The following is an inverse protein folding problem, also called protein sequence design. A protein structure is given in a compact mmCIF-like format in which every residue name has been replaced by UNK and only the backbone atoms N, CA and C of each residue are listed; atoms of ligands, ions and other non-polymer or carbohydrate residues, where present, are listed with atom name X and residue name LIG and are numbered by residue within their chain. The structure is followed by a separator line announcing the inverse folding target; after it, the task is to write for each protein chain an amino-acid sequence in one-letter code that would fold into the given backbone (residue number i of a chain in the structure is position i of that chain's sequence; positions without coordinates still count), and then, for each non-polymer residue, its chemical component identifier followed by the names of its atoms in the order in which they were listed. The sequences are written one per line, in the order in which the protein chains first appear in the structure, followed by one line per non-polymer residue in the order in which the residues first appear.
data_IF_169302817115
#
_entry.id   IF_169302817115
#
_cell.length_a   1.000
_cell.length_b   1.000
_cell.length_c   1.000
_cell.angle_alpha   90.00
_cell.angle_beta   90.00
_cell.angle_gamma   90.00
#
_symmetry.space_group_name_H-M   'P 1'
#
loop_
_entity.id
_entity.type
_entity.pdbx_description
1 polymer ?
#
# COMPACT_ATOMS: atom_id res chain seq x y z
N UNK A 1 10.31 -13.44 24.65
CA UNK A 1 9.27 -12.29 25.76
C UNK A 1 8.78 -11.20 24.58
N UNK A 2 7.43 -11.25 24.99
CA UNK A 2 6.44 -10.65 23.71
C UNK A 2 6.40 -9.06 23.89
N UNK A 3 6.90 -8.68 22.65
CA UNK A 3 7.18 -6.92 22.73
C UNK A 3 5.89 -6.32 22.90
N UNK A 4 5.31 -7.09 22.31
CA UNK A 4 3.77 -6.54 21.78
C UNK A 4 2.94 -7.32 21.03
N UNK A 5 1.65 -6.62 20.84
CA UNK A 5 0.28 -7.33 20.09
C UNK A 5 -0.18 -6.06 19.27
N UNK A 6 0.10 -6.12 18.04
CA UNK A 6 -0.36 -5.22 17.07
C UNK A 6 -2.01 -5.61 16.50
N UNK A 7 -3.11 -5.58 16.41
CA UNK A 7 -4.35 -5.65 16.35
C UNK A 7 -4.87 -4.97 14.86
N UNK A 8 -5.12 -4.96 13.90
CA UNK A 8 -6.46 -4.82 13.00
C UNK A 8 -7.05 -4.92 12.97
N UNK A 9 -8.23 -4.89 13.82
CA UNK A 9 -9.90 -5.24 13.69
C UNK A 9 -10.44 -4.20 12.41
N UNK A 10 -11.56 -4.62 11.98
CA UNK A 10 -12.53 -4.10 11.02
C UNK A 10 -13.41 -3.08 11.36
N UNK A 11 -12.55 -1.38 11.23
CA UNK A 11 -13.85 -0.84 11.94
C UNK A 11 -14.82 -0.08 10.40
N UNK A 12 -15.73 0.25 10.94
CA UNK A 12 -16.79 1.13 10.25
C UNK A 12 -16.93 2.38 10.28
N UNK A 13 -16.68 3.56 9.42
CA UNK A 13 -16.99 4.35 9.26
C UNK A 13 -16.01 5.00 8.34
N UNK A 14 -15.95 6.41 8.08
CA UNK A 14 -15.12 7.28 7.48
C UNK A 14 -14.92 8.26 7.98
N UNK A 15 -13.04 8.76 8.02
CA UNK A 15 -12.84 9.95 8.24
C UNK A 15 -13.61 11.46 8.26
N UNK A 16 -13.83 12.20 9.65
CA UNK A 16 -14.34 13.40 9.12
C UNK A 16 -13.70 14.18 8.02
N UNK A 17 -14.51 15.09 7.52
CA UNK A 17 -13.81 15.91 5.74
C UNK A 17 -12.87 16.33 6.57
N UNK A 18 -13.15 17.45 7.82
CA UNK A 18 -12.06 18.35 8.46
C UNK A 18 -10.86 17.57 8.69
N UNK A 19 -10.92 16.26 9.64
CA UNK A 19 -9.45 15.34 9.53
C UNK A 19 -8.87 15.25 8.24
N UNK A 20 -9.29 14.28 7.31
CA UNK A 20 -8.78 14.31 6.48
C UNK A 20 -8.40 15.36 5.50
N UNK A 21 -8.92 16.46 5.30
CA UNK A 21 -8.36 17.58 4.45
C UNK A 21 -6.62 17.98 5.54
N UNK A 22 -6.61 17.95 6.89
CA UNK A 22 -5.83 17.91 7.36
C UNK A 22 -4.37 17.16 7.47
N UNK A 23 -4.98 15.96 7.42
CA UNK A 23 -4.52 14.59 6.94
C UNK A 23 -3.75 14.64 6.01
N UNK A 24 -4.54 15.29 4.59
CA UNK A 24 -3.35 15.06 3.38
C UNK A 24 -2.62 16.45 2.92
N UNK A 25 -2.97 17.18 3.97
CA UNK A 25 -1.81 18.66 3.96
C UNK A 25 -0.66 18.58 4.84
N UNK A 26 -0.62 17.48 5.98
CA UNK A 26 0.30 16.95 6.60
C UNK A 26 1.27 16.33 5.39
N UNK A 27 0.21 15.32 5.41
CA UNK A 27 0.88 14.16 4.16
C UNK A 27 1.68 14.59 3.25
N UNK A 28 1.26 15.70 2.08
CA UNK A 28 2.23 16.50 2.03
C UNK A 28 2.93 16.88 2.32
N UNK A 29 3.40 17.47 3.29
CA UNK A 29 4.53 18.27 3.79
C UNK A 29 5.65 17.62 4.17
N UNK A 30 5.49 16.36 4.61
CA UNK A 30 6.21 15.39 5.34
C UNK A 30 6.85 14.72 4.09
N UNK A 31 6.01 14.35 3.04
CA UNK A 31 6.30 13.13 1.95
C UNK A 31 7.23 14.15 1.26
N UNK A 32 6.91 15.38 0.80
CA UNK A 32 7.51 16.43 -0.15
C UNK A 32 9.06 16.62 0.81
N UNK A 33 9.24 17.14 1.91
CA UNK A 33 10.31 16.79 2.61
C UNK A 33 11.43 15.29 2.39
N UNK A 34 10.81 14.32 2.25
CA UNK A 34 11.18 13.18 2.85
C UNK A 34 11.85 12.79 1.48
N UNK A 35 11.04 13.21 -0.01
CA UNK A 35 11.27 13.14 -1.29
C UNK A 35 12.58 13.97 -1.81
N UNK A 36 12.31 15.46 -1.23
CA UNK A 36 13.84 16.57 -1.14
C UNK A 36 15.15 15.87 -0.56
N UNK A 37 14.66 15.62 0.95
CA UNK A 37 16.06 14.89 1.11
C UNK A 37 16.45 13.87 0.74
N UNK A 38 16.10 12.84 0.64
CA UNK A 38 16.03 11.39 0.19
C UNK A 38 16.14 10.66 -0.93
N UNK A 39 15.16 11.16 -1.78
CA UNK A 39 14.78 11.00 -2.95
C UNK A 39 13.33 10.00 -2.95
N UNK A 40 12.68 10.09 -4.69
CA UNK A 40 11.35 9.62 -4.19
C UNK A 40 11.46 7.87 -3.98
N UNK A 41 12.44 6.72 -4.29
CA UNK A 41 12.91 6.04 -3.49
C UNK A 41 13.33 5.75 -2.16
N UNK A 42 12.87 6.46 -1.37
CA UNK A 42 13.17 6.49 -0.37
C UNK A 42 12.01 6.75 0.61
N UNK A 43 11.11 7.43 -0.24
CA UNK A 43 9.89 7.37 -0.01
C UNK A 43 8.81 6.29 0.32
N UNK A 44 8.95 5.70 -0.86
CA UNK A 44 8.92 3.52 -2.03
C UNK A 44 9.16 3.26 -0.53
N UNK A 45 10.56 2.96 -0.12
CA UNK A 45 11.02 2.11 0.86
C UNK A 45 10.45 2.09 2.14
N UNK A 46 10.12 3.77 2.56
CA UNK A 46 9.52 3.59 4.19
C UNK A 46 8.22 3.65 3.73
N UNK A 47 7.14 3.61 3.10
CA UNK A 47 5.50 2.99 2.58
C UNK A 47 5.65 2.30 2.37
N UNK A 48 6.91 0.51 2.16
CA UNK A 48 6.64 -0.77 1.89
C UNK A 48 7.02 -1.26 3.51
N UNK A 49 7.69 -0.20 4.11
CA UNK A 49 7.70 -1.12 5.38
C UNK A 49 6.69 -0.93 6.21
N UNK A 50 6.22 -1.76 7.48
CA UNK A 50 5.16 -1.89 7.70
C UNK A 50 5.06 -0.91 8.88
N UNK A 51 5.90 -0.95 9.84
CA UNK A 51 5.95 -0.35 11.37
C UNK A 51 6.05 1.49 10.69
N UNK A 52 6.90 1.71 9.72
CA UNK A 52 6.92 3.25 9.05
C UNK A 52 5.45 3.78 8.60
N UNK A 53 5.20 2.81 8.04
CA UNK A 53 3.51 3.05 7.55
C UNK A 53 2.53 2.93 8.41
N UNK A 54 2.64 2.60 9.39
CA UNK A 54 1.97 2.91 10.78
C UNK A 54 1.88 3.86 11.18
N UNK A 55 3.51 4.01 11.67
CA UNK A 55 3.92 5.44 12.10
C UNK A 55 2.82 6.38 11.38
N UNK A 56 3.40 6.71 10.13
CA UNK A 56 3.04 7.77 9.43
C UNK A 56 1.23 7.76 9.34
N UNK A 57 0.71 7.03 9.60
CA UNK A 57 -0.73 7.06 9.48
C UNK A 57 -1.25 7.79 10.92
N UNK A 58 -0.24 7.42 11.90
CA UNK A 58 -0.29 7.69 13.28
C UNK A 58 -0.26 9.21 13.60
N UNK A 59 1.02 9.66 12.78
CA UNK A 59 1.70 10.62 12.90
C UNK A 59 0.53 11.83 12.28
N UNK A 60 -0.41 11.51 11.05
CA UNK A 60 -1.37 12.38 10.07
C UNK A 60 -2.14 12.18 11.43
N UNK A 61 -2.64 11.94 12.32
CA UNK A 61 -3.90 11.90 13.07
C UNK A 61 -4.99 10.68 13.02
N UNK A 62 -4.04 9.83 13.16
CA UNK A 62 -5.24 8.18 12.89
C UNK A 62 -4.94 7.11 14.00
N UNK A 63 -5.80 6.42 14.64
CA UNK A 63 -5.34 5.68 15.79
C UNK A 63 -4.81 4.51 15.18
N UNK A 64 -3.98 4.13 15.58
CA UNK A 64 -2.90 2.99 15.56
C UNK A 64 -3.47 1.16 15.12
N UNK A 65 -5.29 1.52 16.35
CA UNK A 65 -5.58 -0.15 16.49
C UNK A 65 -6.68 0.09 14.79
N UNK A 66 -6.83 0.78 13.96
CA UNK A 66 -7.53 0.99 13.23
C UNK A 66 -7.37 0.33 11.89
N UNK A 67 -8.20 -0.80 11.04
CA UNK A 67 -7.87 -1.70 9.66
C UNK A 67 -8.34 0.23 8.46
N UNK A 68 -9.16 1.06 9.17
CA UNK A 68 -9.44 2.32 8.15
C UNK A 68 -8.16 2.88 8.25
N UNK A 69 -6.90 2.74 9.00
CA UNK A 69 -5.49 3.74 8.94
C UNK A 69 -5.00 3.57 7.39
N UNK A 70 -4.78 2.00 7.08
CA UNK A 70 -4.48 1.97 5.72
C UNK A 70 -4.61 2.90 4.72
N UNK A 71 -6.47 2.66 4.55
CA UNK A 71 -7.43 3.22 3.38
C UNK A 71 -7.36 4.34 3.85
N UNK A 72 -7.24 5.51 4.53
CA UNK A 72 -7.43 6.75 4.96
C UNK A 72 -5.80 7.29 4.66
N UNK A 73 -4.83 6.97 4.86
CA UNK A 73 -3.53 7.11 4.95
C UNK A 73 -3.29 7.06 3.28
N UNK A 74 -3.53 6.05 2.56
CA UNK A 74 -3.16 6.36 1.12
C UNK A 74 -3.85 6.76 0.29
N UNK A 75 -5.36 7.04 1.11
CA UNK A 75 -6.15 8.20 0.28
C UNK A 75 -5.71 9.52 0.66
N UNK A 76 -5.04 9.78 1.68
CA UNK A 76 -4.19 11.26 2.17
C UNK A 76 -3.19 11.84 1.64
N UNK A 77 -2.41 10.67 1.31
CA UNK A 77 -1.34 10.08 0.24
C UNK A 77 -1.58 10.96 -0.54
N UNK A 78 -2.40 10.15 -1.69
CA UNK A 78 -3.16 10.87 -2.83
C UNK A 78 -3.47 12.28 -3.10
N UNK A 79 -4.42 12.73 -2.34
CA UNK A 79 -5.07 14.02 -2.05
C UNK A 79 -4.09 14.68 -2.33
N UNK A 80 -3.26 14.23 -0.81
CA UNK A 80 -2.22 15.39 -0.75
C UNK A 80 -1.06 15.79 -1.89
N UNK A 81 -0.76 14.69 -2.46
CA UNK A 81 0.37 15.24 -3.56
C UNK A 81 -0.18 15.34 -4.55
N UNK A 82 -1.88 15.57 -5.05
CA UNK A 82 -2.38 16.11 -6.26
C UNK A 82 -1.72 17.42 -6.81
N UNK A 83 -1.08 17.17 -7.50
CA UNK A 83 -0.47 18.72 -8.41
C UNK A 83 1.23 18.76 -7.81
N UNK A 84 1.56 17.94 -7.18
CA UNK A 84 2.97 18.05 -6.91
C UNK A 84 3.47 16.73 -7.62
N UNK A 85 2.57 15.48 -7.67
CA UNK A 85 3.11 14.26 -8.48
C UNK A 85 4.10 14.07 -9.22
N UNK A 86 4.28 15.35 -10.35
CA UNK A 86 5.53 15.61 -11.21
C UNK A 86 6.25 15.98 -10.95
N UNK A 87 6.24 16.98 -10.18
CA UNK A 87 7.92 17.67 -8.97
C UNK A 87 8.10 17.23 -8.17
N UNK A 88 7.63 16.34 -7.55
CA UNK A 88 8.33 14.98 -6.11
C UNK A 88 8.82 14.08 -7.02
N UNK A 89 8.25 13.74 -8.98
CA UNK A 89 8.51 12.20 -9.22
C UNK A 89 8.09 11.04 -8.56
N UNK A 90 6.77 11.33 -7.65
CA UNK A 90 5.89 10.50 -6.87
C UNK A 90 4.71 10.35 -7.15
N UNK A 91 4.34 9.12 -7.95
CA UNK A 91 2.62 8.95 -8.62
C UNK A 91 1.83 7.76 -7.45
N UNK A 92 0.36 8.03 -7.42
CA UNK A 92 0.08 7.46 -6.28
C UNK A 92 -1.50 7.18 -7.32
N UNK A 93 -1.58 5.62 -7.51
CA UNK A 93 -2.43 4.96 -8.02
C UNK A 93 -3.56 4.07 -7.17
N UNK A 94 -4.26 3.91 -7.20
CA UNK A 94 -5.39 2.71 -6.79
C UNK A 94 -6.12 3.54 -5.79
N UNK A 95 -6.56 2.98 -4.86
CA UNK A 95 -7.55 2.92 -3.45
C UNK A 95 -8.38 2.17 -2.88
N UNK A 96 -9.03 2.20 -2.26
CA UNK A 96 -10.42 1.62 -1.76
C UNK A 96 -11.40 1.31 -2.55
N UNK A 97 -11.88 0.25 -2.39
CA UNK A 97 -13.51 -0.19 -3.24
C UNK A 97 -13.13 -0.37 -4.74
N UNK A 98 -14.08 0.59 -5.44
CA UNK A 98 -14.06 0.85 -6.79
C UNK A 98 -12.99 1.83 -7.32
N UNK A 99 -11.99 2.54 -6.74
CA UNK A 99 -11.06 3.04 -6.87
C UNK A 99 -9.66 2.12 -7.20
N UNK A 100 -9.34 1.09 -6.58
CA UNK A 100 -8.77 0.17 -6.37
C UNK A 100 -7.99 -0.38 -7.96
N UNK A 101 -9.78 -0.79 -8.94
CA UNK A 101 -9.86 -1.43 -10.07
C UNK A 101 -9.33 -0.77 -11.34
N UNK A 102 -9.63 0.76 -11.18
CA UNK A 102 -9.13 1.83 -11.65
C UNK A 102 -7.22 2.11 -11.64
N UNK A 103 -7.01 1.44 -10.64
CA UNK A 103 -5.35 1.80 -10.62
C UNK A 103 -4.76 1.62 -12.22
N UNK A 104 -4.74 0.16 -12.97
CA UNK A 104 -4.13 0.36 -14.14
C UNK A 104 -4.27 1.68 -15.53
N UNK A 105 -5.54 2.24 -14.94
CA UNK A 105 -6.01 3.25 -16.15
C UNK A 105 -5.07 4.56 -15.29
N UNK A 106 -5.39 4.46 -14.05
CA UNK A 106 -4.47 5.31 -13.53
C UNK A 106 -2.72 5.44 -14.03
N UNK A 107 -2.28 4.36 -14.08
CA UNK A 107 -0.94 4.45 -14.27
C UNK A 107 -0.54 5.11 -15.48
N UNK A 108 -1.66 4.21 -16.42
CA UNK A 108 -1.52 4.64 -17.68
C UNK A 108 -1.43 6.12 -18.10
N UNK A 109 -2.51 6.60 -17.67
CA UNK A 109 -2.82 8.24 -17.95
C UNK A 109 -1.09 9.02 -17.69
N UNK A 110 -0.46 8.77 -16.55
CA UNK A 110 0.80 9.31 -15.64
C UNK A 110 1.91 8.32 -16.49
N UNK A 111 1.84 7.54 -17.52
CA UNK A 111 2.84 6.28 -17.77
C UNK A 111 4.34 7.09 -18.93
N UNK A 112 3.61 7.80 -19.11
CA UNK A 112 4.39 9.19 -20.44
C UNK A 112 5.31 10.07 -19.28
N UNK A 113 5.24 10.10 -18.24
CA UNK A 113 5.82 11.00 -17.32
C UNK A 113 7.01 9.69 -16.69
N UNK A 114 7.19 8.41 -17.34
CA UNK A 114 8.23 7.64 -16.05
C UNK A 114 8.47 7.34 -17.11
N UNK A 115 9.98 6.54 -16.97
CA UNK A 115 10.88 6.05 -17.92
C UNK A 115 11.01 4.48 -18.38
N UNK A 116 10.06 3.67 -17.09
CA UNK A 116 10.05 2.58 -17.63
C UNK A 116 8.22 2.44 -18.62
N UNK A 117 8.15 1.28 -19.58
CA UNK A 117 6.83 0.97 -19.88
C UNK A 117 5.78 0.75 -19.04
N UNK A 118 4.65 1.43 -19.30
CA UNK A 118 3.62 1.95 -18.68
C UNK A 118 2.95 0.50 -18.55
N UNK A 119 2.76 -0.34 -19.29
CA UNK A 119 2.48 -1.28 -19.33
C UNK A 119 3.65 -2.92 -18.09
N UNK A 120 4.32 -2.28 -17.73
CA UNK A 120 5.06 -3.18 -16.88
C UNK A 120 4.88 -3.00 -15.66
N UNK A 121 4.31 -1.62 -15.06
CA UNK A 121 3.64 -1.11 -13.96
C UNK A 121 2.64 -1.31 -13.68
N UNK A 122 1.54 -1.44 -14.87
CA UNK A 122 -0.13 -2.18 -14.93
C UNK A 122 0.45 -3.57 -14.80
N UNK A 123 1.30 -4.43 -14.92
CA UNK A 123 1.63 -5.57 -14.92
C UNK A 123 2.03 -6.30 -13.51
N UNK A 124 2.87 -5.23 -12.98
CA UNK A 124 3.16 -5.50 -11.30
C UNK A 124 2.07 -5.19 -10.47
N UNK A 125 0.91 -3.65 -10.65
CA UNK A 125 -0.15 -3.89 -9.72
C UNK A 125 -0.94 -5.05 -10.00
N UNK A 126 -1.11 -5.58 -11.31
CA UNK A 126 -2.26 -6.82 -11.65
C UNK A 126 -2.01 -8.02 -10.83
N UNK A 127 -0.35 -8.15 -11.06
CA UNK A 127 0.49 -9.43 -10.46
C UNK A 127 0.22 -9.37 -8.33
N UNK A 128 0.63 -8.21 -7.94
CA UNK A 128 0.65 -7.81 -6.99
C UNK A 128 -0.48 -7.97 -6.05
N UNK A 129 -1.73 -7.69 -6.99
CA UNK A 129 -3.61 -7.72 -6.53
C UNK A 129 -3.87 -9.62 -6.78
N UNK A 130 -2.96 -10.06 -7.73
CA UNK A 130 -3.60 -11.28 -7.91
C UNK A 130 -2.84 -12.70 -6.86
N UNK A 131 -1.82 -12.23 -6.64
CA UNK A 131 -0.71 -13.01 -5.16
C UNK A 131 -1.49 -12.87 -4.40
N UNK A 132 -1.84 -11.45 -3.89
CA UNK A 132 -2.71 -11.53 -2.54
C UNK A 132 -3.92 -12.05 -2.50
N UNK A 133 -4.64 -12.27 -3.04
CA UNK A 133 -5.60 -12.53 -3.70
C UNK A 133 -5.66 -14.18 -3.58
N UNK A 134 -4.97 -14.74 -4.24
CA UNK A 134 -5.10 -16.41 -4.82
C UNK A 134 -3.63 -17.06 -4.17
N UNK A 135 -2.80 -16.66 -3.95
CA UNK A 135 -1.34 -17.19 -3.27
C UNK A 135 -1.49 -17.72 -2.10
N UNK A 136 -2.19 -17.15 -1.13
CA UNK A 136 -2.76 -17.76 -0.03
C UNK A 136 -4.46 -17.64 0.49
N UNK A 137 -4.57 -19.16 0.54
CA UNK A 137 -5.53 -19.77 0.52
C UNK A 137 -6.21 -19.67 1.97
N UNK A 138 -7.13 -17.97 2.53
CA UNK A 138 -7.49 -18.17 3.79
C UNK A 138 -8.35 -17.07 4.00
N UNK A 139 -9.11 -16.77 3.04
CA UNK A 139 -10.14 -16.23 3.00
C UNK A 139 -10.61 -14.41 3.37
N UNK A 140 -9.24 -14.09 2.92
CA UNK A 140 -9.32 -12.30 2.69
C UNK A 140 -9.03 -12.07 1.14
N UNK A 141 -10.03 -11.20 1.41
CA UNK A 141 -10.48 -10.58 -0.12
C UNK A 141 -10.25 -8.94 0.16
N UNK A 142 -9.47 -8.69 -1.34
CA UNK A 142 -8.48 -7.64 -1.32
C UNK A 142 -9.41 -6.29 -1.99
N UNK A 143 -9.79 -5.65 -0.37
CA UNK A 143 -10.73 -4.58 -0.66
C UNK A 143 -10.02 -2.96 -1.18
N UNK A 144 -8.71 -2.90 -0.84
CA UNK A 144 -7.99 -2.10 -1.27
C UNK A 144 -6.49 -2.10 -1.75
N UNK A 145 -6.71 -1.56 -2.48
CA UNK A 145 -4.98 -1.56 -3.75
C UNK A 145 -4.20 -0.13 -3.74
N UNK A 146 -3.25 0.52 -2.94
CA UNK A 146 -2.79 1.81 -3.66
C UNK A 146 -1.08 1.06 -4.15
N UNK A 147 -0.80 1.42 -5.41
CA UNK A 147 -0.01 1.29 -5.94
C UNK A 147 0.92 2.73 -5.92
N UNK A 148 2.09 2.92 -5.25
CA UNK A 148 2.58 4.25 -5.51
C UNK A 148 4.44 3.71 -6.32
N UNK A 149 4.40 4.91 -7.60
CA UNK A 149 5.66 4.56 -8.07
C UNK A 149 6.11 6.10 -8.12
N UNK A 150 7.54 6.04 -8.62
CA UNK A 150 8.30 6.40 -9.23
C UNK A 150 9.07 6.64 -10.24
N UNK A 151 9.59 8.08 -10.85
CA UNK A 151 10.19 8.67 -12.54
C UNK A 151 10.48 7.31 -13.19
N UNK A 152 11.54 6.88 -12.08
CA UNK A 152 12.60 5.83 -12.69
C UNK A 152 11.91 4.47 -12.81
N UNK A 153 10.86 4.62 -12.35
CA UNK A 153 9.74 2.87 -12.24
C UNK A 153 9.96 2.22 -11.26
N UNK A 154 10.38 2.59 -10.53
CA UNK A 154 10.58 1.74 -8.69
C UNK A 154 9.31 2.12 -8.06
N UNK A 155 8.71 1.35 -7.71
CA UNK A 155 7.17 1.27 -7.23
C UNK A 155 7.19 0.17 -5.82
N UNK A 156 6.18 0.44 -5.12
CA UNK A 156 5.57 -0.05 -3.59
C UNK A 156 4.12 -0.20 -3.93
N UNK A 157 3.40 -1.29 -3.50
CA UNK A 157 2.33 -1.49 -3.29
C UNK A 157 1.83 -1.44 -1.43
N UNK A 158 0.81 -1.21 -1.50
CA UNK A 158 -0.02 -1.22 0.13
C UNK A 158 -1.28 -2.00 -0.39
N UNK A 159 -1.97 -2.95 0.06
CA UNK A 159 -2.95 -3.39 0.30
C UNK A 159 -3.52 -4.00 1.24
N UNK A 160 -5.05 -4.17 0.95
CA UNK A 160 -5.97 -4.77 2.23
C UNK A 160 -6.58 -5.71 2.09
N UNK A 161 -6.43 -6.81 2.94
CA UNK A 161 -7.61 -7.72 2.59
C UNK A 161 -8.57 -8.11 3.94
N UNK A 162 -9.89 -8.44 3.73
CA UNK A 162 -10.95 -8.48 4.69
C UNK A 162 -10.99 -9.91 4.55
N UNK A 163 -11.45 -10.41 5.70
CA UNK A 163 -12.28 -11.52 6.22
C UNK A 163 -13.40 -11.18 7.39
N UNK A 164 -14.35 -11.35 6.59
CA UNK A 164 -15.80 -11.02 7.39
C UNK A 164 -16.11 -11.91 7.90
N UNK A 165 -15.98 -13.28 8.43
CA UNK A 165 -15.78 -14.00 9.26
C UNK A 165 -15.28 -13.77 10.33
N UNK A 166 -13.90 -13.71 10.27
CA UNK A 166 -13.09 -13.05 11.56
C UNK A 166 -13.48 -11.95 11.81
N UNK A 167 -13.52 -10.88 11.11
CA UNK A 167 -14.21 -9.53 11.35
C UNK A 167 -12.80 -8.85 10.96
N UNK A 168 -11.24 -9.77 10.41
CA UNK A 168 -9.94 -9.00 10.80
C UNK A 168 -9.80 -8.39 9.47
N UNK A 169 -9.02 -7.70 9.58
CA UNK A 169 -8.21 -6.91 8.36
C UNK A 169 -6.64 -7.51 7.69
N UNK A 170 -6.14 -7.92 7.23
CA UNK A 170 -4.60 -8.02 6.89
C UNK A 170 -3.90 -7.06 5.54
N UNK A 171 -2.79 -6.76 6.13
CA UNK A 171 -2.13 -5.94 5.01
C UNK A 171 -0.86 -6.59 4.52
N UNK A 172 -0.35 -5.79 3.34
CA UNK A 172 0.34 -6.76 2.65
C UNK A 172 1.45 -5.60 1.93
N UNK A 173 2.42 -5.59 1.96
CA UNK A 173 3.50 -4.58 1.29
C UNK A 173 4.35 -5.31 0.19
N UNK A 174 4.60 -4.36 -0.42
CA UNK A 174 5.19 -4.85 -1.46
C UNK A 174 6.71 -3.38 -1.88
N UNK A 175 8.01 -4.44 -2.36
CA UNK A 175 8.41 -3.32 -2.91
C UNK A 175 8.93 -4.13 -4.16
N UNK A 176 9.54 -2.85 -5.41
CA UNK A 176 10.14 -3.31 -6.51
C UNK A 176 11.91 -3.86 -6.26
N UNK A 177 12.42 -3.40 -5.00
CA UNK A 177 13.54 -3.75 -4.97
C UNK A 177 14.21 -5.21 -4.29
N UNK A 178 13.16 -5.47 -3.86
CA UNK A 178 12.65 -6.97 -3.36
C UNK A 178 12.29 -8.21 -4.39
N UNK A 179 11.43 -7.77 -5.17
CA UNK A 179 10.35 -8.63 -6.09
C UNK A 179 11.55 -9.10 -7.24
N UNK A 180 12.22 -10.38 -7.28
CA UNK A 180 12.80 -11.40 -8.09
C UNK A 180 11.20 -11.86 -9.05
N UNK A 181 11.07 -12.62 -8.65
CA UNK A 181 9.68 -13.63 -8.90
C UNK A 181 8.44 -12.95 -8.17
N UNK A 182 7.38 -12.66 -9.15
CA UNK A 182 5.95 -12.62 -8.45
C UNK A 182 5.38 -13.40 -7.75
N UNK A 183 5.63 -14.94 -7.79
CA UNK A 183 4.94 -15.56 -7.15
C UNK A 183 5.51 -16.76 -5.92
N UNK A 184 7.17 -16.37 -5.96
CA UNK A 184 7.92 -16.74 -4.91
C UNK A 184 8.64 -15.46 -3.84
N UNK A 185 8.31 -15.57 -2.94
CA UNK A 185 8.13 -15.01 -1.59
C UNK A 185 8.13 -13.48 -2.04
N UNK A 186 7.32 -12.53 -2.67
CA UNK A 186 7.67 -11.83 -3.33
C UNK A 186 7.15 -10.32 -2.17
N UNK A 187 6.81 -10.44 -0.87
CA UNK A 187 6.14 -9.74 0.09
C UNK A 187 7.44 -9.08 0.57
N UNK A 188 7.54 -7.57 1.02
CA UNK A 188 8.47 -6.76 1.58
C UNK A 188 7.45 -7.24 3.37
N UNK A 189 6.36 -7.17 3.33
CA UNK A 189 5.76 -7.75 4.37
C UNK A 189 4.83 -7.87 4.39
N UNK A 190 3.78 -8.94 4.93
CA UNK A 190 2.24 -9.71 5.36
C UNK A 190 2.16 -8.79 6.91
N UNK A 191 1.47 -8.14 7.61
CA UNK A 191 0.77 -7.95 8.83
C UNK A 191 -0.72 -8.02 8.99
N UNK A 192 -0.37 -9.57 9.52
CA UNK A 192 -1.98 -9.94 10.51
C UNK A 192 -1.83 -10.19 11.71
N UNK A 193 -2.74 -9.98 12.48
CA UNK A 193 -3.37 -10.71 13.87
C UNK A 193 -3.56 -12.14 14.03
N UNK A 194 -3.70 -12.90 13.33
CA UNK A 194 -4.08 -14.15 13.55
C UNK A 194 -2.81 -15.25 12.32
N UNK A 195 -2.17 -15.69 12.78
CA UNK A 195 -1.32 -17.04 12.31
C UNK A 195 -2.00 -18.29 12.17
N UNK A 196 -2.73 -18.59 11.28
CA UNK A 196 -3.06 -19.55 10.70
C UNK A 196 -1.73 -20.94 9.94
N UNK A 197 -2.48 -21.55 9.58
CA UNK A 197 -1.76 -22.74 8.63
C UNK A 197 -2.77 -22.41 6.83
N UNK A 198 -2.40 -21.57 6.89
CA UNK A 198 -3.14 -21.10 5.28
C UNK A 198 -2.76 -21.74 3.86
N UNK A 199 -3.12 -22.40 3.25
CA UNK A 199 -2.17 -23.08 1.98
C UNK A 199 -1.82 -21.62 1.58
N UNK A 200 -0.03 -21.37 1.37
CA UNK A 200 0.65 -20.82 0.54
C UNK A 200 1.63 -20.85 -0.07
N UNK A 201 0.56 -21.00 -1.34
CA UNK A 201 1.22 -21.29 -2.81
C UNK A 201 2.38 -20.51 -3.34
N UNK A 202 2.52 -19.32 -2.77
CA UNK A 202 4.04 -18.34 -3.18
C UNK A 202 4.85 -18.95 -1.83
N UNK A 203 5.06 -19.58 -0.90
CA UNK A 203 6.23 -19.96 -0.07
C UNK A 203 7.29 -20.62 -0.92
N UNK A 204 8.31 -20.28 -1.04
CA UNK A 204 9.55 -21.15 -1.16
C UNK A 204 9.69 -22.35 -1.32
N UNK A 205 9.03 -23.21 -0.41
CA UNK A 205 8.90 -24.26 -0.06
C UNK A 205 7.50 -25.18 -0.91
N UNK A 206 7.01 -24.45 -1.81
CA UNK A 206 6.13 -24.76 -2.71
C UNK A 206 6.72 -25.17 -4.42
N UNK A 207 7.80 -24.67 -4.58
CA UNK A 207 8.50 -25.01 -5.80
C UNK A 207 8.84 -26.38 -6.03
#
# INVERSE_FOLDING_TARGET
MRTGTANLPLHYGKAPKWLFQRMAKLAREMTTVIVVEFGSREMLRRLSDPFWFQSFGCVLGFDWHSSGLTTTLCGALKEGLRGLDRELGLFVAGGKGRTSRRTPEEIERVGHLVEREAQELVYASRMAAKVDTAGLQDGYQIYHHTFIFNREGAWCVVQQGMNTGTRLARRYHWLSEGVEDFVCEPHAAICCDRQGNPLNMVAQESE
#
